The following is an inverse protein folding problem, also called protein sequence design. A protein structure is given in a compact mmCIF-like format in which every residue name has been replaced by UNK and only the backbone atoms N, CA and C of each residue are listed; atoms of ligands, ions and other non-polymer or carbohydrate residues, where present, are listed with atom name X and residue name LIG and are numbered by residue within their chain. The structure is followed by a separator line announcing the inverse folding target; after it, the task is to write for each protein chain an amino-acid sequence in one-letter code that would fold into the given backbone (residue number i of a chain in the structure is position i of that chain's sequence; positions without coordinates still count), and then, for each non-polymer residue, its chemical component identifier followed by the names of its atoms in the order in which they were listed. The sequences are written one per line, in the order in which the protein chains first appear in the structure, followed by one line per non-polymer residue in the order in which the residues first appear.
data_IF_933572779528
#
_entry.id   IF_933572779528
#
_cell.length_a   1.000
_cell.length_b   1.000
_cell.length_c   1.000
_cell.angle_alpha   90.00
_cell.angle_beta   90.00
_cell.angle_gamma   90.00
#
_symmetry.space_group_name_H-M   'P 1'
#
loop_
_entity.id
_entity.type
_entity.pdbx_description
1 polymer ?
#
# COMPACT_ATOMS: atom_id res chain seq x y z
N UNK A 1 8.01 27.81 -10.22
CA UNK A 1 9.15 28.49 -9.22
C UNK A 1 9.77 26.65 -8.52
N UNK A 2 9.29 25.45 -9.12
CA UNK A 2 9.98 24.22 -9.06
C UNK A 2 11.78 24.22 -9.10
N UNK A 3 12.28 25.01 -9.61
CA UNK A 3 13.94 24.62 -9.05
C UNK A 3 14.31 25.89 -8.11
N UNK A 4 13.55 26.73 -8.22
CA UNK A 4 13.98 28.48 -7.25
C UNK A 4 13.56 28.23 -6.29
N UNK A 5 12.01 27.52 -5.80
CA UNK A 5 11.46 27.82 -4.20
C UNK A 5 11.48 26.05 -3.86
N UNK A 6 10.50 25.49 -4.89
CA UNK A 6 10.48 24.08 -4.47
C UNK A 6 11.49 23.32 -4.13
N UNK A 7 12.64 23.14 -4.39
CA UNK A 7 13.98 22.54 -4.25
C UNK A 7 14.53 22.86 -3.02
N UNK A 8 15.15 24.15 -2.70
CA UNK A 8 15.22 24.56 -1.52
C UNK A 8 14.19 24.20 -0.46
N UNK A 9 13.05 24.53 -0.25
CA UNK A 9 11.85 24.01 0.60
C UNK A 9 12.38 22.58 1.03
N UNK A 10 11.89 21.89 -0.07
CA UNK A 10 12.33 20.49 0.11
C UNK A 10 13.63 19.71 0.56
N UNK A 11 14.74 20.47 0.43
CA UNK A 11 16.03 20.41 0.80
C UNK A 11 16.59 20.55 2.25
N UNK A 12 15.48 21.78 2.60
CA UNK A 12 15.68 21.66 4.40
C UNK A 12 14.93 20.67 4.87
N UNK A 13 13.69 20.43 4.65
CA UNK A 13 12.52 19.38 5.26
C UNK A 13 13.23 18.19 5.17
N UNK A 14 13.71 17.71 4.33
CA UNK A 14 14.70 16.50 4.21
C UNK A 14 15.85 16.19 4.75
N UNK A 15 16.66 17.67 5.30
CA UNK A 15 17.79 17.37 6.07
C UNK A 15 17.02 17.34 7.35
N UNK A 16 16.15 18.34 7.87
CA UNK A 16 15.49 17.91 9.28
C UNK A 16 14.78 17.06 9.53
N UNK A 17 14.41 15.91 8.78
CA UNK A 17 13.91 14.74 9.03
C UNK A 17 15.25 13.74 8.93
N UNK A 18 16.32 13.90 8.76
CA UNK A 18 17.02 12.70 8.34
C UNK A 18 18.04 12.82 9.62
N UNK A 19 17.92 14.44 9.84
CA UNK A 19 18.78 14.81 11.31
C UNK A 19 18.21 14.05 13.20
N UNK A 20 16.82 14.12 12.89
CA UNK A 20 15.90 13.72 13.78
C UNK A 20 15.83 12.81 14.02
N UNK A 21 16.16 11.97 12.58
CA UNK A 21 15.83 10.47 12.64
C UNK A 21 16.82 9.87 12.90
N UNK A 22 18.26 10.41 12.45
CA UNK A 22 19.36 9.55 12.76
C UNK A 22 20.11 9.90 14.62
N UNK A 23 19.43 11.26 14.87
CA UNK A 23 19.77 10.94 16.46
C UNK A 23 18.76 10.54 17.31
N UNK A 24 17.60 9.56 16.92
CA UNK A 24 16.97 9.16 17.47
C UNK A 24 15.94 10.47 17.94
N UNK A 25 15.83 11.60 17.82
CA UNK A 25 14.76 12.72 18.66
C UNK A 25 13.89 12.40 18.34
N UNK A 26 12.95 12.17 19.17
CA UNK A 26 11.75 11.64 18.51
C UNK A 26 10.80 12.98 19.18
N UNK A 27 11.30 13.59 20.29
CA UNK A 27 10.41 15.01 20.79
C UNK A 27 10.69 15.86 19.14
N UNK A 28 11.41 16.16 18.83
CA UNK A 28 11.89 17.25 18.22
C UNK A 28 11.02 16.55 16.31
N UNK A 29 11.64 15.13 16.06
CA UNK A 29 10.89 14.48 14.91
C UNK A 29 9.24 14.49 15.09
N UNK A 30 8.51 14.28 16.17
CA UNK A 30 7.61 14.19 16.22
C UNK A 30 6.63 15.15 15.83
N UNK A 31 7.05 16.34 16.43
CA UNK A 31 6.49 17.83 16.87
C UNK A 31 6.37 18.57 15.59
N UNK A 32 7.53 18.42 14.45
CA UNK A 32 7.56 18.62 13.64
C UNK A 32 6.47 17.70 12.57
N UNK A 33 6.71 16.67 12.42
CA UNK A 33 5.51 15.72 11.55
C UNK A 33 4.17 15.89 11.89
N UNK A 34 3.89 16.23 13.35
CA UNK A 34 2.80 16.34 13.51
C UNK A 34 2.40 18.09 13.33
N UNK A 35 3.42 18.71 13.05
CA UNK A 35 3.07 20.24 12.67
C UNK A 35 2.52 20.23 11.34
N UNK A 36 2.99 19.74 10.58
CA UNK A 36 3.11 19.45 9.07
C UNK A 36 1.93 18.76 8.70
N UNK A 37 1.18 17.81 9.13
CA UNK A 37 0.15 16.65 8.96
C UNK A 37 -0.86 17.17 9.73
N UNK A 38 -1.22 18.07 10.41
CA UNK A 38 -2.01 18.66 10.85
C UNK A 38 -3.25 19.07 10.05
N UNK A 39 -4.44 19.08 9.74
CA UNK A 39 -5.37 19.16 9.02
C UNK A 39 -6.34 20.14 9.44
N UNK A 40 -5.56 21.71 9.26
CA UNK A 40 -6.64 22.95 9.38
C UNK A 40 -7.99 22.70 8.79
N UNK A 41 -8.88 23.62 9.22
CA UNK A 41 -10.45 23.61 8.93
C UNK A 41 -10.75 24.23 7.44
N UNK A 42 -9.86 24.61 6.79
CA UNK A 42 -9.46 25.11 5.59
C UNK A 42 -9.62 23.91 4.66
N UNK A 43 -8.79 22.83 4.58
CA UNK A 43 -8.54 21.53 4.90
C UNK A 43 -9.74 20.30 4.96
N UNK A 44 -10.61 20.76 5.94
CA UNK A 44 -11.50 19.50 5.99
C UNK A 44 -12.75 20.08 5.22
N UNK A 45 -12.77 21.61 4.81
CA UNK A 45 -14.18 21.88 3.92
C UNK A 45 -13.50 21.19 2.40
N UNK A 46 -12.20 21.44 1.91
CA UNK A 46 -11.77 20.80 0.87
C UNK A 46 -11.92 19.16 0.92
N UNK A 47 -11.75 18.63 2.09
CA UNK A 47 -12.19 17.19 2.31
C UNK A 47 -13.09 16.61 1.29
N UNK A 48 -14.41 17.52 1.98
CA UNK A 48 -15.75 17.59 1.02
C UNK A 48 -15.95 16.91 -0.23
N UNK A 49 -14.79 17.46 -1.17
CA UNK A 49 -14.81 17.71 -2.34
C UNK A 49 -14.28 16.25 -2.73
N UNK A 50 -12.85 16.32 -1.63
CA UNK A 50 -12.18 15.28 -2.09
C UNK A 50 -12.84 13.70 -2.26
N UNK A 51 -13.37 13.80 -0.91
CA UNK A 51 -14.42 12.40 -1.17
C UNK A 51 -15.38 12.20 -1.85
N UNK A 52 -16.21 13.51 -2.27
CA UNK A 52 -17.13 13.07 -3.07
C UNK A 52 -16.59 12.84 -4.72
N UNK A 53 -15.59 13.21 -4.57
CA UNK A 53 -15.05 12.43 -6.18
C UNK A 53 -13.96 11.07 -6.33
N UNK A 54 -13.82 10.66 -4.81
CA UNK A 54 -12.77 9.81 -4.53
C UNK A 54 -13.04 8.67 -5.46
N UNK A 55 -12.59 8.12 -6.47
CA UNK A 55 -12.53 6.44 -7.70
C UNK A 55 -12.23 5.60 -6.04
N UNK A 56 -12.99 4.46 -6.63
CA UNK A 56 -12.33 3.29 -5.67
C UNK A 56 -11.11 2.99 -6.49
N UNK A 57 -9.99 2.11 -5.57
CA UNK A 57 -8.88 2.30 -5.81
C UNK A 57 -8.84 0.93 -6.71
N UNK A 58 -8.11 1.26 -8.09
CA UNK A 58 -7.87 -0.27 -8.79
C UNK A 58 -7.51 -1.45 -8.36
N UNK A 59 -8.01 -2.55 -8.82
CA UNK A 59 -7.56 -3.85 -8.53
C UNK A 59 -6.48 -4.19 -9.88
N UNK A 60 -5.46 -4.61 -9.35
CA UNK A 60 -4.28 -5.51 -10.11
C UNK A 60 -4.54 -6.61 -10.47
N UNK A 61 -4.90 -7.13 -11.87
CA UNK A 61 -4.58 -8.69 -11.76
C UNK A 61 -3.33 -9.30 -12.12
N UNK A 62 -2.54 -9.87 -11.52
CA UNK A 62 -0.97 -10.78 -11.55
C UNK A 62 -1.35 -11.78 -11.82
N UNK A 63 -0.04 -12.19 -12.98
CA UNK A 63 0.06 -13.15 -13.94
C UNK A 63 0.71 -13.75 -12.88
N UNK A 64 0.47 -15.07 -13.14
CA UNK A 64 1.29 -16.88 -12.86
C UNK A 64 2.54 -17.11 -13.99
N UNK A 65 3.57 -17.90 -12.92
CA UNK A 65 4.28 -18.62 -13.28
C UNK A 65 3.89 -20.23 -13.30
N UNK A 66 3.92 -21.10 -14.31
CA UNK A 66 4.13 -22.34 -13.93
C UNK A 66 5.20 -22.74 -14.95
N UNK A 67 5.05 -24.23 -14.57
CA UNK A 67 6.13 -25.19 -15.46
C UNK A 67 5.47 -25.97 -16.62
N UNK A 68 5.69 -25.41 -17.90
CA UNK A 68 5.81 -25.37 -19.27
C UNK A 68 5.44 -27.17 -19.67
N UNK A 69 5.66 -27.83 -20.87
CA UNK A 69 5.93 -29.24 -20.75
C UNK A 69 7.30 -29.91 -21.40
N UNK A 70 7.78 -28.25 -21.46
CA UNK A 70 9.19 -28.35 -21.97
C UNK A 70 9.94 -28.09 -20.51
N UNK A 71 9.27 -27.69 -19.68
CA UNK A 71 10.28 -28.29 -18.50
C UNK A 71 10.72 -26.72 -17.93
N UNK A 72 10.39 -25.88 -18.75
CA UNK A 72 10.78 -24.59 -18.41
C UNK A 72 9.35 -23.38 -17.84
N UNK A 73 9.47 -22.21 -17.25
CA UNK A 73 8.46 -21.67 -16.62
C UNK A 73 8.47 -20.57 -17.85
N UNK A 74 6.71 -20.75 -17.60
CA UNK A 74 5.90 -19.83 -18.31
C UNK A 74 4.82 -19.05 -17.66
N UNK A 75 4.54 -18.72 -18.47
CA UNK A 75 3.35 -16.71 -17.85
C UNK A 75 2.65 -17.12 -18.30
N UNK A 76 1.28 -17.63 -17.34
CA UNK A 76 0.19 -17.66 -17.57
C UNK A 76 -0.54 -15.82 -17.23
N UNK A 77 -1.43 -15.57 -18.06
CA UNK A 77 -1.88 -14.04 -17.98
C UNK A 77 -3.41 -14.37 -17.61
N UNK A 78 -3.91 -13.47 -17.36
CA UNK A 78 -5.07 -13.32 -17.07
C UNK A 78 -6.22 -11.72 -17.71
N UNK A 79 -7.16 -12.08 -17.55
CA UNK A 79 -8.50 -10.34 -18.12
C UNK A 79 -7.80 -9.75 -16.97
N UNK A 80 -7.97 -8.28 -17.12
CA UNK A 80 -7.81 -7.27 -16.21
C UNK A 80 -9.84 -6.97 -15.78
N UNK A 81 -10.06 -7.77 -15.32
CA UNK A 81 -11.39 -7.78 -15.18
C UNK A 81 -11.65 -8.43 -13.54
N UNK A 82 -12.93 -8.10 -13.08
CA UNK A 82 -13.37 -8.90 -12.03
C UNK A 82 -13.45 -10.46 -11.95
N UNK A 83 -13.81 -11.28 -12.92
CA UNK A 83 -12.99 -12.83 -13.09
C UNK A 83 -11.92 -12.88 -13.49
N UNK A 84 -11.32 -12.40 -14.40
CA UNK A 84 -9.80 -12.50 -14.67
C UNK A 84 -8.90 -12.53 -12.80
N UNK A 85 -9.57 -11.89 -12.54
CA UNK A 85 -8.99 -11.58 -10.59
C UNK A 85 -9.10 -12.80 -10.38
N UNK A 86 -10.30 -13.15 -9.66
CA UNK A 86 -11.13 -14.77 -8.98
C UNK A 86 -10.07 -16.20 -9.90
N UNK A 87 -9.82 -16.16 -11.35
CA UNK A 87 -9.20 -17.18 -12.48
C UNK A 87 -7.72 -16.67 -12.15
N UNK A 88 -7.40 -15.76 -11.53
CA UNK A 88 -5.82 -15.67 -11.38
C UNK A 88 -5.54 -16.31 -9.96
N UNK A 89 -6.36 -15.61 -8.93
CA UNK A 89 -6.62 -16.50 -7.64
C UNK A 89 -6.03 -17.73 -7.74
N UNK A 90 -7.50 -18.37 -8.02
CA UNK A 90 -7.83 -19.91 -8.25
C UNK A 90 -6.87 -20.49 -8.85
N UNK A 91 -6.08 -20.33 -10.11
CA UNK A 91 -4.71 -20.82 -11.01
C UNK A 91 -3.62 -20.57 -9.71
N UNK A 92 -3.43 -19.99 -8.77
CA UNK A 92 -1.95 -19.88 -7.79
C UNK A 92 -2.31 -20.92 -6.59
N UNK A 93 -3.86 -21.11 -6.19
CA UNK A 93 -3.60 -22.13 -5.03
C UNK A 93 -5.11 -23.11 -5.52
N UNK A 94 -4.59 -24.09 -6.33
CA UNK A 94 -5.89 -25.33 -6.87
C UNK A 94 -6.71 -26.04 -6.22
N UNK A 95 -5.75 -26.21 -4.84
CA UNK A 95 -6.35 -26.70 -4.17
C UNK A 95 -6.69 -25.84 -2.46
N UNK A 96 -7.01 -25.80 -1.81
CA UNK A 96 -6.93 -25.20 0.13
C UNK A 96 -5.75 -25.86 0.60
N UNK A 97 -5.19 -25.02 1.12
CA UNK A 97 -3.77 -25.37 1.80
C UNK A 97 -4.21 -25.94 3.40
N UNK A 98 -4.42 -26.87 4.08
CA UNK A 98 -4.58 -27.65 4.74
C UNK A 98 -3.96 -26.92 6.30
N UNK A 99 -2.64 -27.05 5.92
CA UNK A 99 -2.26 -26.39 7.07
C UNK A 99 -2.11 -24.59 7.08
N UNK A 100 -2.25 -24.20 5.82
CA UNK A 100 -2.81 -22.68 6.29
C UNK A 100 -4.21 -22.13 6.93
N UNK A 101 -5.13 -23.60 6.63
CA UNK A 101 -6.72 -23.39 7.30
C UNK A 101 -6.90 -23.75 8.73
N UNK A 102 -5.56 -25.22 8.99
CA UNK A 102 -5.46 -24.88 10.53
C UNK A 102 -4.94 -23.71 11.30
N UNK A 103 -3.99 -23.40 10.83
CA UNK A 103 -4.06 -22.09 11.78
C UNK A 103 -4.68 -21.17 11.24
N UNK A 104 -5.53 -20.50 10.75
CA UNK A 104 -6.80 -19.84 10.50
C UNK A 104 -7.71 -19.82 11.59
N UNK A 105 -7.92 -21.78 12.09
CA UNK A 105 -8.36 -22.17 13.02
C UNK A 105 -8.28 -21.67 14.36
N UNK A 106 -6.76 -21.96 14.54
CA UNK A 106 -6.09 -21.37 15.32
C UNK A 106 -6.15 -20.07 16.13
N UNK A 107 -5.65 -19.28 14.99
CA UNK A 107 -6.82 -17.79 15.10
C UNK A 107 -7.89 -17.13 15.56
N UNK A 108 -8.76 -18.56 15.30
CA UNK A 108 -10.16 -17.42 15.50
C UNK A 108 -10.30 -16.92 16.21
N UNK A 109 -10.32 -17.75 18.04
CA UNK A 109 -10.16 -16.99 19.02
C UNK A 109 -9.60 -15.96 19.45
N UNK A 110 -8.82 -15.49 18.63
CA UNK A 110 -7.55 -14.88 19.26
C UNK A 110 -8.07 -13.16 17.63
N UNK A 111 -9.45 -13.26 17.02
CA UNK A 111 -9.61 -12.24 15.86
C UNK A 111 -10.89 -11.53 17.11
N UNK A 112 -9.98 -10.22 17.11
CA UNK A 112 -11.19 -8.93 18.05
C UNK A 112 -11.52 -8.73 16.65
N UNK A 113 -12.83 -8.32 16.98
CA UNK A 113 -13.64 -7.67 16.28
C UNK A 113 -13.67 -6.42 16.04
#
# INVERSE_FOLDING_TARGET
KVPTVGKSAIGHFLMALQVHKALADLEAGAGMFDKYSAVPPEMLELRKVVMARKEPRKLLVQPHLHLGEDGKPALKTFAASTAGMVESFVARFPAEDPELMELYRQDLPHVVD
#
